data_IF_232561662385
#
_entry.id   IF_232561662385
#
_cell.length_a   1.000
_cell.length_b   1.000
_cell.length_c   1.000
_cell.angle_alpha   90.00
_cell.angle_beta   90.00
_cell.angle_gamma   90.00
#
_symmetry.space_group_name_H-M   'P 1'
#
loop_
_entity.id
_entity.type
_entity.pdbx_description
1 polymer ?
#
# COMPACT_ATOMS: atom_id res chain seq x y z
N UNK A 1 8.64 -19.01 -43.69
CA UNK A 1 9.25 -18.98 -42.01
C UNK A 1 9.18 -17.39 -41.53
N UNK A 2 8.85 -16.20 -41.42
CA UNK A 2 8.83 -15.22 -41.33
C UNK A 2 8.04 -14.86 -39.88
N UNK A 3 6.61 -14.89 -39.93
CA UNK A 3 5.76 -14.46 -39.89
C UNK A 3 5.31 -14.51 -38.43
N UNK A 4 5.81 -15.88 -37.98
CA UNK A 4 5.43 -16.29 -36.53
C UNK A 4 6.69 -16.08 -35.66
N UNK A 5 7.64 -15.42 -35.65
CA UNK A 5 9.07 -14.89 -35.44
C UNK A 5 8.04 -13.97 -35.50
N UNK A 6 8.04 -12.96 -36.20
CA UNK A 6 7.39 -11.38 -35.57
C UNK A 6 6.12 -11.53 -34.86
N UNK A 7 5.21 -12.39 -35.02
CA UNK A 7 4.01 -12.27 -34.47
C UNK A 7 4.36 -12.80 -32.94
N UNK A 8 5.16 -13.45 -32.31
CA UNK A 8 5.37 -13.70 -31.22
C UNK A 8 6.36 -13.08 -30.50
N UNK A 9 7.27 -12.13 -31.06
CA UNK A 9 7.85 -11.18 -30.80
C UNK A 9 7.39 -9.89 -30.40
N UNK A 10 6.13 -9.49 -31.35
CA UNK A 10 5.03 -8.54 -31.30
C UNK A 10 4.14 -8.75 -30.04
N UNK A 11 3.91 -9.96 -29.15
CA UNK A 11 2.91 -10.23 -28.81
C UNK A 11 3.49 -10.63 -26.91
N UNK A 12 5.10 -10.83 -27.13
CA UNK A 12 5.66 -10.62 -26.22
C UNK A 12 6.20 -9.06 -25.46
N UNK A 13 6.15 -8.19 -26.65
CA UNK A 13 6.52 -7.01 -26.28
C UNK A 13 5.26 -6.21 -25.30
N UNK A 14 3.71 -6.70 -26.36
CA UNK A 14 2.66 -6.14 -25.79
C UNK A 14 2.37 -6.62 -24.31
N UNK A 15 2.91 -7.97 -24.00
CA UNK A 15 2.52 -9.02 -22.50
C UNK A 15 3.18 -8.18 -21.22
N UNK A 16 4.82 -7.85 -21.88
CA UNK A 16 5.87 -6.70 -20.86
C UNK A 16 5.35 -5.74 -20.99
N UNK A 17 5.15 -4.53 -22.03
CA UNK A 17 4.29 -3.38 -21.84
C UNK A 17 2.91 -3.38 -20.84
N UNK A 18 1.90 -4.34 -20.73
CA UNK A 18 1.23 -4.70 -19.67
C UNK A 18 0.94 -4.90 -18.26
N UNK A 19 2.45 -5.63 -18.37
CA UNK A 19 2.71 -6.01 -16.75
C UNK A 19 3.43 -5.01 -15.87
N UNK A 20 4.09 -3.86 -16.91
CA UNK A 20 4.80 -2.92 -16.70
C UNK A 20 3.48 -1.64 -16.09
N UNK A 21 2.70 -1.56 -17.07
CA UNK A 21 1.47 -0.71 -16.80
C UNK A 21 0.84 -1.06 -15.64
N UNK A 22 0.42 -2.36 -15.07
CA UNK A 22 -0.52 -2.97 -14.05
C UNK A 22 0.87 -2.40 -12.97
N UNK A 23 1.91 -3.15 -13.26
CA UNK A 23 3.11 -2.41 -11.89
C UNK A 23 3.05 -1.52 -10.97
N UNK A 24 2.84 -0.57 -12.56
CA UNK A 24 2.69 1.16 -12.37
C UNK A 24 1.67 1.87 -11.28
N UNK A 25 0.45 1.33 -12.02
CA UNK A 25 -0.89 1.71 -11.86
C UNK A 25 -1.20 0.96 -9.83
N UNK A 26 -0.63 1.85 -9.32
CA UNK A 26 -1.45 1.65 -7.92
C UNK A 26 -3.09 1.91 -8.02
N UNK A 27 -3.69 1.14 -8.08
CA UNK A 27 -5.33 1.01 -8.43
C UNK A 27 -6.03 1.22 -7.03
N UNK A 28 -6.12 2.73 -7.14
CA UNK A 28 -6.81 2.94 -5.91
C UNK A 28 -8.88 2.81 -6.15
N UNK A 29 -8.62 1.53 -5.29
CA UNK A 29 -10.14 1.07 -4.82
C UNK A 29 -11.01 2.29 -5.17
N UNK A 30 -12.02 2.51 -5.67
CA UNK A 30 -12.72 3.66 -5.09
C UNK A 30 -13.32 3.23 -3.63
N UNK A 31 -13.18 3.85 -2.58
CA UNK A 31 -13.45 3.96 -1.48
C UNK A 31 -14.58 3.79 -0.95
N UNK A 32 -15.41 2.58 -0.72
CA UNK A 32 -16.91 1.77 -0.96
C UNK A 32 -17.43 2.99 0.44
N UNK A 33 -18.00 3.72 0.39
CA UNK A 33 -18.68 4.02 2.09
C UNK A 33 -19.30 3.67 2.59
N UNK A 34 -18.66 2.62 3.65
CA UNK A 34 -19.16 1.71 4.78
C UNK A 34 -19.26 2.81 5.51
N UNK A 35 -20.82 2.90 5.58
CA UNK A 35 -21.53 3.28 6.88
C UNK A 35 -22.18 2.92 8.07
N UNK A 36 -21.44 3.08 8.72
CA UNK A 36 -21.03 2.26 10.09
C UNK A 36 -21.99 3.46 11.06
N UNK A 37 -23.10 3.15 12.08
CA UNK A 37 -23.36 3.52 12.65
C UNK A 37 -23.27 2.57 14.18
N UNK A 38 -22.56 2.15 14.48
CA UNK A 38 -22.00 0.85 14.81
C UNK A 38 -20.67 1.61 15.85
N UNK A 39 -21.00 2.21 17.27
CA UNK A 39 -20.34 2.18 18.51
C UNK A 39 -19.28 2.99 18.44
N UNK A 40 -19.37 4.15 18.95
CA UNK A 40 -17.66 5.33 19.64
C UNK A 40 -16.70 4.31 19.88
N UNK A 41 -16.16 3.65 19.01
CA UNK A 41 -14.74 3.10 19.31
C UNK A 41 -13.84 4.54 18.74
N UNK A 42 -12.75 5.09 19.23
CA UNK A 42 -11.88 5.43 18.61
C UNK A 42 -11.78 5.36 17.03
N UNK A 43 -12.50 6.35 16.10
CA UNK A 43 -12.16 6.32 14.76
C UNK A 43 -10.77 6.49 14.52
N UNK A 44 -9.69 5.31 14.58
CA UNK A 44 -8.64 5.39 14.10
C UNK A 44 -8.81 6.13 12.39
N UNK A 45 -8.75 7.13 12.67
CA UNK A 45 -8.81 7.49 10.65
C UNK A 45 -7.69 7.66 10.54
N UNK A 46 -7.23 6.37 9.93
CA UNK A 46 -5.68 6.83 9.36
C UNK A 46 -5.82 6.96 7.52
N UNK A 47 -4.79 8.75 7.95
CA UNK A 47 -4.81 9.23 6.60
C UNK A 47 -4.08 8.69 5.79
N UNK A 48 -3.92 8.20 4.96
CA UNK A 48 -3.31 8.09 3.47
C UNK A 48 -2.24 8.68 2.82
N UNK A 49 -2.53 10.41 3.67
CA UNK A 49 -1.67 11.25 2.67
C UNK A 49 0.28 11.32 4.11
N UNK A 50 -0.05 10.64 5.44
CA UNK A 50 0.85 10.65 6.32
C UNK A 50 1.85 9.24 5.57
N UNK A 51 1.29 8.72 4.61
CA UNK A 51 2.08 7.09 4.26
C UNK A 51 2.77 7.71 3.05
N UNK A 52 4.70 7.40 3.03
CA UNK A 52 5.25 7.75 2.58
C UNK A 52 6.00 6.17 2.08
N UNK A 53 5.89 6.15 0.89
CA UNK A 53 6.44 4.75 0.31
C UNK A 53 8.11 4.60 0.26
N UNK A 54 8.93 3.61 0.89
CA UNK A 54 10.15 3.73 1.10
C UNK A 54 10.65 2.25 -0.20
N UNK A 55 9.89 1.19 -0.40
CA UNK A 55 10.43 0.23 -1.09
C UNK A 55 8.85 -0.52 -1.45
N UNK A 56 8.95 -1.30 -2.96
CA UNK A 56 8.28 -2.16 -3.39
C UNK A 56 8.89 -3.50 -3.35
N UNK A 57 10.11 -3.93 -3.02
CA UNK A 57 10.88 -4.88 -2.82
C UNK A 57 11.88 -4.55 -1.96
N UNK A 58 11.83 -5.11 -0.94
CA UNK A 58 11.24 -5.73 -0.32
C UNK A 58 9.96 -4.34 -0.12
N UNK A 59 8.56 -4.89 0.27
CA UNK A 59 8.05 -3.95 0.40
C UNK A 59 7.80 -3.26 1.56
N UNK A 60 7.71 -1.79 1.60
CA UNK A 60 8.36 -0.73 2.87
C UNK A 60 7.15 0.55 2.53
N UNK A 61 6.97 0.64 3.73
CA UNK A 61 6.00 2.16 3.89
C UNK A 61 6.58 2.75 5.11
N UNK A 62 6.56 4.49 5.48
CA UNK A 62 6.78 4.72 6.30
C UNK A 62 5.43 5.65 6.98
N UNK A 63 5.04 5.64 8.21
CA UNK A 63 3.72 6.20 8.51
C UNK A 63 4.13 7.35 9.55
N UNK A 64 3.93 8.41 9.02
CA UNK A 64 4.09 9.57 9.83
C UNK A 64 3.20 10.22 11.37
N UNK A 65 3.61 9.74 12.52
CA UNK A 65 3.29 9.88 13.34
C UNK A 65 1.96 8.77 13.79
N UNK A 66 2.29 7.83 13.54
CA UNK A 66 1.66 6.75 13.89
C UNK A 66 1.09 6.02 15.46
N UNK A 67 2.13 6.38 16.05
CA UNK A 67 2.08 6.77 17.45
C UNK A 67 2.01 8.24 18.08
N UNK A 68 1.55 8.95 19.19
CA UNK A 68 1.83 9.82 19.47
C UNK A 68 2.72 9.52 20.82
N UNK A 69 3.62 10.76 21.47
CA UNK A 69 4.76 10.13 22.06
C UNK A 69 4.16 9.73 23.56
N UNK A 70 3.06 10.09 23.97
CA UNK A 70 2.41 9.99 25.07
C UNK A 70 1.94 7.92 25.23
N UNK A 71 1.61 7.45 23.47
CA UNK A 71 1.70 6.45 23.26
C UNK A 71 2.71 5.43 23.29
N UNK A 72 4.01 6.18 22.89
CA UNK A 72 5.44 5.53 23.18
C UNK A 72 5.75 5.51 24.39
N UNK A 73 5.52 6.44 25.16
CA UNK A 73 5.87 6.57 26.90
C UNK A 73 5.07 5.69 27.52
N UNK A 74 3.38 5.13 27.02
CA UNK A 74 3.27 4.08 28.21
C UNK A 74 3.52 2.72 27.76
N UNK A 75 3.87 2.72 26.63
CA UNK A 75 4.22 1.34 25.57
C UNK A 75 5.56 0.99 26.75
N UNK A 76 6.36 2.04 26.43
CA UNK A 76 8.14 1.84 27.34
C UNK A 76 8.20 1.87 28.87
N UNK A 77 6.81 2.39 29.63
CA UNK A 77 6.40 2.47 30.76
C UNK A 77 6.09 1.05 31.32
N UNK A 78 5.12 0.17 29.98
CA UNK A 78 4.27 -1.00 30.65
C UNK A 78 5.44 -1.98 30.37
N UNK A 79 6.70 -2.22 29.75
CA UNK A 79 7.53 -3.04 28.77
C UNK A 79 8.52 -3.11 30.34
N UNK A 80 8.82 -1.94 31.24
CA UNK A 80 9.90 -1.76 31.80
C UNK A 80 9.31 -2.55 33.10
N UNK A 81 8.37 -3.21 33.47
CA UNK A 81 7.74 -3.49 34.45
C UNK A 81 7.92 -5.50 33.90
N UNK A 82 8.68 -6.22 32.72
CA UNK A 82 8.81 -7.41 32.73
C UNK A 82 10.09 -7.86 33.09
#
# INVERSE_FOLDING_TARGET
MGYWHFLTLSLCFFLCLLSHIISVSSLRLPKLYRNHNTIHGPKVRFDPTLVTQVSWRPRAFVYKGFLSEKECDHLINMVRFI
#
